data_IF_793336866132
#
_entry.id   IF_793336866132
#
_cell.length_a   1.000
_cell.length_b   1.000
_cell.length_c   1.000
_cell.angle_alpha   90.00
_cell.angle_beta   90.00
_cell.angle_gamma   90.00
#
_symmetry.space_group_name_H-M   'P 1'
#
loop_
_entity.id
_entity.type
_entity.pdbx_description
1 polymer ?
#
# COMPACT_ATOMS: atom_id res chain seq x y z
N UNK A 1 -2.83 0.31 -6.03
CA UNK A 1 -3.24 1.05 -7.06
C UNK A 1 -5.10 0.71 -6.86
N UNK A 2 -5.08 -0.49 -6.47
CA UNK A 2 -7.02 -0.30 -6.10
C UNK A 2 -7.92 0.85 -5.40
N UNK A 3 -6.56 1.18 -4.25
CA UNK A 3 -7.59 2.09 -3.74
C UNK A 3 -7.48 3.28 -4.31
N UNK A 4 -6.54 4.01 -5.39
CA UNK A 4 -6.40 5.14 -6.15
C UNK A 4 -7.55 4.83 -7.49
N UNK A 5 -7.98 4.08 -7.89
CA UNK A 5 -8.94 3.48 -8.85
C UNK A 5 -10.22 3.84 -8.14
N UNK A 6 -10.17 3.29 -6.62
CA UNK A 6 -11.74 4.04 -5.74
C UNK A 6 -11.60 5.56 -5.40
N UNK A 7 -10.54 5.86 -5.32
CA UNK A 7 -10.80 7.32 -5.22
C UNK A 7 -10.99 8.09 -6.27
N UNK A 8 -10.55 7.80 -7.46
CA UNK A 8 -11.01 8.30 -8.71
C UNK A 8 -12.09 8.14 -9.15
N UNK A 9 -12.81 6.91 -8.93
CA UNK A 9 -14.12 6.56 -9.19
C UNK A 9 -14.20 6.05 -10.64
N UNK A 10 -13.13 5.58 -10.87
CA UNK A 10 -12.91 4.64 -12.45
C UNK A 10 -13.44 3.14 -11.88
N UNK A 11 -14.12 3.36 -13.30
CA UNK A 11 -14.57 1.67 -13.15
C UNK A 11 -13.32 1.17 -13.97
N UNK A 12 -13.18 -0.33 -13.42
CA UNK A 12 -12.34 -1.48 -13.90
C UNK A 12 -12.49 -2.75 -13.69
N UNK A 13 -12.36 -3.72 -14.14
CA UNK A 13 -11.72 -5.08 -14.23
C UNK A 13 -10.68 -5.61 -13.55
N UNK A 14 -10.47 -6.83 -12.49
CA UNK A 14 -9.71 -7.16 -12.24
C UNK A 14 -9.24 -8.61 -12.43
N UNK A 15 -8.50 -8.80 -13.35
CA UNK A 15 -8.01 -10.31 -13.27
C UNK A 15 -7.03 -10.46 -12.30
N UNK A 16 -7.41 -12.05 -11.76
CA UNK A 16 -6.18 -11.93 -10.46
C UNK A 16 -5.26 -13.22 -11.90
N UNK A 17 -4.17 -12.95 -11.06
CA UNK A 17 -2.72 -13.75 -11.56
C UNK A 17 -2.39 -14.71 -10.48
N UNK A 18 -2.37 -16.16 -11.26
CA UNK A 18 -1.55 -17.07 -10.08
C UNK A 18 -0.16 -17.05 -10.62
N UNK A 19 0.61 -17.22 -9.55
CA UNK A 19 1.83 -17.18 -9.33
C UNK A 19 3.29 -17.85 -10.61
N UNK A 20 2.10 -18.92 -10.41
CA UNK A 20 2.86 -20.13 -11.41
C UNK A 20 2.08 -20.74 -12.13
N UNK A 21 1.41 -19.74 -13.02
CA UNK A 21 0.74 -19.72 -13.88
C UNK A 21 -0.23 -18.74 -14.65
N UNK A 22 1.18 -17.49 -14.55
CA UNK A 22 0.30 -16.64 -14.98
C UNK A 22 -0.10 -16.07 -16.58
N UNK A 23 -1.43 -15.66 -16.64
CA UNK A 23 -1.81 -15.67 -18.26
C UNK A 23 -0.55 -15.29 -19.20
N UNK A 24 -1.88 -15.73 -20.51
CA UNK A 24 -0.80 -15.50 -21.93
C UNK A 24 -0.60 -13.29 -21.97
N UNK A 25 -2.02 -13.47 -22.01
CA UNK A 25 -2.11 -11.78 -22.61
C UNK A 25 -1.07 -11.01 -21.22
N UNK A 26 -0.54 -11.36 -20.24
CA UNK A 26 0.07 -11.00 -18.53
C UNK A 26 1.47 -11.19 -19.21
N UNK A 27 2.11 -12.16 -20.04
CA UNK A 27 3.28 -12.15 -20.88
C UNK A 27 3.62 -11.36 -21.78
N UNK A 28 2.40 -11.49 -22.52
CA UNK A 28 2.76 -10.65 -23.74
C UNK A 28 3.17 -9.32 -23.95
N UNK A 29 1.84 -8.74 -22.44
CA UNK A 29 1.84 -7.36 -22.08
C UNK A 29 2.97 -6.84 -21.40
N UNK A 30 3.55 -7.31 -20.40
CA UNK A 30 4.72 -7.43 -19.70
C UNK A 30 5.32 -7.97 -19.16
N UNK A 31 6.87 -7.85 -19.71
CA UNK A 31 7.67 -8.96 -20.15
C UNK A 31 8.54 -8.98 -18.48
N UNK A 32 8.12 -8.29 -17.55
CA UNK A 32 8.36 -8.96 -15.81
C UNK A 32 7.78 -9.72 -15.46
N UNK A 33 6.47 -9.99 -16.26
CA UNK A 33 5.24 -10.89 -15.41
C UNK A 33 5.04 -10.70 -14.17
N UNK A 34 5.21 -9.07 -14.07
CA UNK A 34 4.70 -8.54 -12.36
C UNK A 34 3.49 -8.46 -12.59
N UNK A 35 2.97 -7.96 -11.25
CA UNK A 35 1.96 -7.62 -10.46
C UNK A 35 1.99 -6.42 -9.96
N UNK A 36 0.83 -5.36 -9.81
CA UNK A 36 0.00 -4.88 -10.84
C UNK A 36 0.64 -4.88 -11.98
N UNK A 37 -0.29 -5.24 -13.31
CA UNK A 37 -0.10 -4.84 -14.51
C UNK A 37 -1.13 -3.93 -14.63
N UNK A 38 -1.30 -2.47 -15.17
CA UNK A 38 -2.77 -1.96 -15.42
C UNK A 38 -2.30 -1.98 -17.12
N UNK A 39 -3.86 -2.23 -17.66
CA UNK A 39 -3.54 -1.94 -18.95
C UNK A 39 -5.22 -1.12 -19.89
N UNK A 40 -4.60 0.17 -20.17
CA UNK A 40 -5.69 0.94 -20.68
C UNK A 40 -5.50 1.52 -21.85
N UNK A 41 -6.38 0.96 -22.52
CA UNK A 41 -6.37 1.09 -24.13
C UNK A 41 -4.88 0.31 -24.86
N UNK A 42 -3.90 1.21 -24.95
CA UNK A 42 -3.13 0.86 -25.99
C UNK A 42 -1.69 0.82 -25.09
N UNK A 43 -2.05 1.69 -23.51
CA UNK A 43 -0.73 1.70 -22.71
C UNK A 43 -0.86 0.91 -21.65
N UNK A 44 0.49 -0.04 -21.28
CA UNK A 44 0.44 -0.61 -20.40
C UNK A 44 1.36 -0.28 -19.67
N UNK A 45 1.29 -0.53 -18.75
CA UNK A 45 2.16 0.25 -17.18
C UNK A 45 2.15 -1.24 -15.94
N UNK A 46 3.27 -1.50 -15.60
CA UNK A 46 3.60 -2.43 -14.64
C UNK A 46 4.53 -0.88 -13.19
N UNK A 47 4.35 -1.73 -12.00
CA UNK A 47 5.00 -1.15 -11.02
C UNK A 47 4.03 0.09 -10.71
N UNK A 48 3.85 -0.40 -9.27
CA UNK A 48 2.84 0.15 -8.50
C UNK A 48 2.31 1.80 -8.35
N UNK A 49 4.03 2.08 -8.20
CA UNK A 49 3.98 3.56 -7.97
C UNK A 49 4.19 4.61 -9.33
N UNK A 50 4.41 4.45 -10.29
CA UNK A 50 4.17 4.48 -11.45
C UNK A 50 2.81 4.26 -11.84
N UNK A 51 2.04 3.29 -11.80
CA UNK A 51 0.81 3.37 -11.96
C UNK A 51 -0.55 4.31 -11.34
N UNK A 52 -0.22 4.03 -10.04
CA UNK A 52 -0.47 5.05 -8.93
C UNK A 52 -0.45 6.12 -9.43
N UNK A 53 1.04 7.15 -10.01
CA UNK A 53 1.09 8.38 -10.24
C UNK A 53 0.53 8.87 -11.65
N UNK A 54 0.37 7.49 -12.66
CA UNK A 54 -0.32 7.68 -13.89
C UNK A 54 -1.49 8.22 -14.23
N UNK A 55 -2.63 7.11 -13.21
CA UNK A 55 -3.84 7.36 -12.21
C UNK A 55 -4.43 8.74 -11.69
N UNK A 56 -2.89 9.34 -11.07
CA UNK A 56 -3.87 10.37 -10.32
C UNK A 56 -3.48 11.61 -11.30
N UNK A 57 -2.78 11.72 -12.37
CA UNK A 57 -2.49 12.40 -13.36
C UNK A 57 -3.53 12.28 -14.85
N UNK A 58 -3.68 11.12 -14.80
CA UNK A 58 -5.33 10.84 -15.80
C UNK A 58 -6.56 11.40 -15.35
N UNK A 59 -6.64 10.99 -13.81
CA UNK A 59 -7.51 11.36 -13.29
C UNK A 59 -7.18 12.58 -12.01
N UNK A 60 -7.02 13.70 -12.57
CA UNK A 60 -6.85 14.88 -11.74
C UNK A 60 -7.82 14.64 -10.58
N UNK A 61 -8.74 14.56 -10.07
CA UNK A 61 -9.82 15.01 -9.34
C UNK A 61 -10.42 13.68 -8.36
N UNK A 62 -10.25 13.97 -7.25
CA UNK A 62 -9.39 14.63 -6.39
C UNK A 62 -8.39 14.05 -6.33
N UNK A 63 -7.31 15.14 -6.24
CA UNK A 63 -6.05 15.07 -6.17
C UNK A 63 -4.96 14.13 -5.39
N UNK A 64 -4.61 13.35 -5.25
CA UNK A 64 -3.90 12.20 -4.20
C UNK A 64 -2.32 13.14 -4.41
N UNK A 65 -1.60 13.61 -5.18
CA UNK A 65 -0.52 14.49 -5.36
C UNK A 65 -0.65 15.93 -5.04
N UNK A 66 0.42 16.10 -4.34
CA UNK A 66 0.33 17.28 -3.47
C UNK A 66 0.92 18.55 -4.81
N UNK A 67 0.37 19.58 -5.18
CA UNK A 67 0.54 20.67 -6.14
C UNK A 67 1.99 21.01 -6.21
N UNK A 68 2.59 21.12 -5.13
CA UNK A 68 4.10 21.86 -5.53
C UNK A 68 5.29 21.06 -5.64
N UNK A 69 5.96 21.27 -6.46
CA UNK A 69 7.05 20.42 -6.65
C UNK A 69 8.20 19.98 -5.33
N UNK A 70 8.14 20.41 -4.31
CA UNK A 70 8.90 20.41 -3.35
C UNK A 70 7.96 19.45 -2.52
N UNK A 71 6.81 19.34 -1.83
CA UNK A 71 6.43 18.66 -1.73
C UNK A 71 5.44 17.10 -2.47
N UNK A 72 5.94 17.58 -3.79
CA UNK A 72 5.71 16.17 -4.45
C UNK A 72 7.05 15.20 -4.25
N UNK A 73 8.12 15.95 -4.78
CA UNK A 73 9.31 15.38 -4.35
C UNK A 73 9.22 14.57 -3.02
N UNK A 74 8.87 15.20 -1.99
CA UNK A 74 8.96 14.72 -0.98
C UNK A 74 7.90 13.39 -0.49
N UNK A 75 6.79 13.74 -1.37
CA UNK A 75 5.87 12.55 -1.52
C UNK A 75 6.49 11.23 -1.86
N UNK A 76 7.33 11.42 -3.01
CA UNK A 76 7.64 10.20 -4.25
C UNK A 76 8.84 9.88 -3.00
N UNK A 77 9.83 10.66 -2.41
CA UNK A 77 10.88 10.03 -1.14
C UNK A 77 10.28 9.14 -0.43
N UNK A 78 8.94 9.45 0.51
CA UNK A 78 8.34 8.78 1.39
C UNK A 78 7.89 7.43 0.97
N UNK A 79 7.15 7.31 -0.47
CA UNK A 79 6.86 6.02 -0.71
C UNK A 79 8.02 5.09 -1.73
N UNK A 80 9.13 5.49 -1.88
CA UNK A 80 10.30 4.91 -1.84
C UNK A 80 10.72 4.59 -0.71
N UNK A 81 11.16 4.87 0.27
CA UNK A 81 11.48 4.77 1.54
C UNK A 81 10.57 3.76 2.18
N UNK A 82 9.06 3.59 1.85
CA UNK A 82 8.25 2.57 2.64
C UNK A 82 8.71 1.64 1.96
N UNK A 83 8.65 1.49 0.48
CA UNK A 83 8.88 0.67 -0.81
C UNK A 83 10.23 -0.78 -0.03
N UNK A 84 10.93 0.36 0.00
CA UNK A 84 12.41 0.12 -0.11
C UNK A 84 13.17 -0.44 1.55
N UNK A 85 12.50 0.13 2.31
CA UNK A 85 12.87 -0.70 4.11
C UNK A 85 11.57 -1.55 4.45
N UNK A 86 10.43 -1.06 4.14
CA UNK A 86 9.27 -1.70 4.86
C UNK A 86 8.95 -2.65 4.41
N UNK A 87 8.41 -2.67 2.89
CA UNK A 87 8.17 -3.66 1.90
C UNK A 87 8.79 -5.00 1.90
N UNK A 88 10.06 -4.38 1.41
CA UNK A 88 11.05 -5.37 2.11
C UNK A 88 11.33 -6.88 2.86
N UNK A 89 11.31 -5.74 4.42
CA UNK A 89 10.97 -6.38 5.40
C UNK A 89 9.44 -7.47 5.37
N UNK A 90 8.47 -6.73 5.00
CA UNK A 90 7.29 -7.44 4.54
C UNK A 90 7.48 -8.67 3.80
N UNK A 91 8.31 -8.52 2.64
CA UNK A 91 8.85 -10.02 1.62
C UNK A 91 9.63 -10.48 2.40
N UNK A 92 10.73 -10.41 3.02
CA UNK A 92 11.20 -11.07 4.15
C UNK A 92 10.94 -12.11 5.04
N UNK A 93 9.82 -11.32 5.67
CA UNK A 93 8.73 -12.19 6.07
C UNK A 93 7.89 -13.44 5.71
N UNK A 94 7.55 -13.17 4.36
CA UNK A 94 6.54 -13.99 3.86
C UNK A 94 7.64 -14.79 3.28
N UNK A 95 8.35 -14.86 2.58
CA UNK A 95 9.64 -15.76 1.50
C UNK A 95 10.73 -16.13 2.40
N UNK A 96 11.27 -15.22 3.60
CA UNK A 96 12.80 -15.92 3.71
C UNK A 96 12.52 -16.93 5.22
N UNK A 97 13.49 -17.60 5.30
CA UNK A 97 13.75 -18.56 6.73
C UNK A 97 12.86 -18.44 7.60
N UNK A 98 12.95 -18.84 8.80
CA UNK A 98 12.14 -18.90 10.14
C UNK A 98 12.71 -17.99 10.50
N UNK A 99 14.29 -17.77 10.97
CA UNK A 99 15.17 -16.75 11.27
C UNK A 99 15.11 -15.43 10.81
N UNK A 100 15.50 -15.71 9.63
CA UNK A 100 15.52 -14.01 8.95
C UNK A 100 13.71 -13.47 8.93
N UNK A 101 12.70 -14.48 9.06
CA UNK A 101 11.60 -13.78 8.92
C UNK A 101 11.01 -13.08 10.40
N UNK A 102 12.01 -14.05 11.99
CA UNK A 102 11.72 -13.38 13.08
C UNK A 102 12.41 -12.17 12.84
N UNK A 103 13.21 -12.16 12.40
CA UNK A 103 14.49 -10.44 12.62
C UNK A 103 13.83 -9.18 11.61
N UNK A 104 13.26 -9.72 10.86
CA UNK A 104 12.30 -9.17 9.84
C UNK A 104 10.97 -8.04 10.49
N UNK A 105 10.31 -9.14 10.99
CA UNK A 105 8.91 -8.95 12.02
C UNK A 105 9.66 -8.08 13.22
N UNK A 106 10.57 -8.40 13.83
CA UNK A 106 11.01 -7.08 14.62
C UNK A 106 11.62 -5.91 14.19
N UNK A 107 12.14 -6.36 13.73
CA UNK A 107 13.01 -4.31 12.60
C UNK A 107 11.58 -3.89 12.42
N UNK A 108 10.75 -4.78 11.55
CA UNK A 108 9.05 -3.70 11.28
C UNK A 108 8.51 -3.40 12.10
N UNK A 109 8.11 -4.15 12.99
CA UNK A 109 7.71 -3.59 14.34
C UNK A 109 8.03 -2.36 14.98
N UNK A 110 9.84 -2.23 15.75
CA UNK A 110 10.70 -1.27 15.76
C UNK A 110 10.28 0.01 15.08
N UNK A 111 10.58 0.13 13.84
CA UNK A 111 10.53 0.95 13.09
C UNK A 111 9.35 2.19 13.03
N UNK A 112 8.16 1.21 12.70
CA UNK A 112 6.77 1.57 12.77
C UNK A 112 6.40 2.23 14.34
N UNK A 113 6.72 1.88 15.47
CA UNK A 113 7.04 1.66 16.33
C UNK A 113 8.20 3.38 16.83
N UNK A 114 8.75 3.06 16.48
CA UNK A 114 10.31 4.58 16.50
C UNK A 114 9.22 5.53 15.60
N UNK A 115 8.38 5.47 14.65
CA UNK A 115 7.54 6.75 14.03
C UNK A 115 6.58 6.87 13.93
N UNK A 116 6.32 6.41 15.46
CA UNK A 116 4.54 6.12 15.66
C UNK A 116 4.13 7.76 15.91
N UNK A 117 4.63 8.31 16.64
CA UNK A 117 4.38 10.04 16.73
C UNK A 117 4.25 10.74 15.57
N UNK A 118 4.93 10.28 14.22
CA UNK A 118 4.30 11.07 13.30
C UNK A 118 3.22 10.71 12.71
N UNK A 119 2.68 9.78 13.05
CA UNK A 119 1.26 9.53 12.46
C UNK A 119 0.04 10.16 13.45
N UNK A 120 0.57 10.98 13.98
CA UNK A 120 -0.16 11.57 15.04
C UNK A 120 -0.27 13.16 14.55
N UNK A 121 0.85 13.53 13.65
CA UNK A 121 0.62 14.97 13.84
C UNK A 121 0.08 15.66 12.71
N UNK A 122 -0.68 14.83 11.58
CA UNK A 122 -1.56 15.21 10.31
C UNK A 122 -2.41 13.73 10.53
N UNK A 123 -3.86 14.32 10.14
CA UNK A 123 -4.66 13.22 10.17
C UNK A 123 -4.17 11.47 8.86
N UNK A 124 -3.48 12.45 7.86
CA UNK A 124 -2.76 11.32 6.91
C UNK A 124 -1.37 11.01 7.52
N UNK A 125 -0.81 10.59 6.43
CA UNK A 125 0.60 10.92 6.56
C UNK A 125 1.40 11.96 6.15
N UNK A 126 1.66 12.75 7.18
CA UNK A 126 2.39 14.04 7.09
C UNK A 126 1.29 14.96 5.98
N UNK A 127 0.32 14.51 6.13
CA UNK A 127 -0.50 15.67 5.00
C UNK A 127 -1.94 15.70 6.26
N UNK A 128 -2.29 17.06 5.58
CA UNK A 128 -4.02 17.21 6.27
C UNK A 128 -4.93 16.55 5.31
N UNK A 129 -4.64 15.50 3.67
CA UNK A 129 -5.20 15.37 3.07
C UNK A 129 -4.99 13.81 2.82
N UNK A 130 -5.89 13.08 2.34
CA UNK A 130 -5.44 11.59 1.89
C UNK A 130 -4.72 11.81 0.67
N UNK A 131 -3.30 10.75 0.72
CA UNK A 131 -2.69 10.58 -0.47
C UNK A 131 -2.03 9.56 -1.45
N UNK A 132 -1.54 9.55 -2.36
CA UNK A 132 -0.78 8.60 -3.04
C UNK A 132 0.31 7.88 -1.89
N UNK A 133 0.64 8.63 -0.70
CA UNK A 133 1.80 7.80 0.25
C UNK A 133 0.42 7.14 1.21
N UNK A 134 -0.23 7.60 1.65
CA UNK A 134 -1.43 6.67 2.00
C UNK A 134 -1.98 5.36 1.70
N UNK A 135 -2.38 5.28 0.05
CA UNK A 135 -2.64 4.38 -1.16
C UNK A 135 -1.18 3.25 -0.67
N UNK A 136 -0.10 3.79 -0.71
CA UNK A 136 0.84 3.29 -0.93
C UNK A 136 1.59 1.92 0.87
N UNK A 137 1.03 3.34 1.78
CA UNK A 137 1.31 2.84 2.95
C UNK A 137 0.38 1.21 3.90
N UNK A 138 -0.91 2.01 3.09
CA UNK A 138 -2.30 1.02 3.76
C UNK A 138 -2.47 -0.11 3.57
N UNK A 139 -2.00 -0.70 2.46
CA UNK A 139 -2.02 -1.86 2.11
C UNK A 139 -0.95 -3.49 3.15
N UNK A 140 0.35 -2.54 3.46
CA UNK A 140 0.80 -2.67 4.49
C UNK A 140 0.95 -3.15 5.49
N UNK A 141 0.13 -1.82 5.78
CA UNK A 141 -0.34 -2.07 7.83
C UNK A 141 -1.63 -2.76 7.58
N UNK A 142 -2.54 -3.04 7.07
CA UNK A 142 -3.32 -3.90 6.72
C UNK A 142 -3.16 -5.21 6.70
N UNK A 143 -1.96 -5.85 6.67
CA UNK A 143 -1.20 -6.97 6.63
C UNK A 143 -0.82 -7.32 7.78
N UNK A 144 -0.39 -6.70 8.51
CA UNK A 144 0.66 -6.67 9.41
C UNK A 144 0.30 -7.97 10.99
N UNK A 145 -1.26 -7.52 11.09
CA UNK A 145 -1.76 -8.74 12.07
C UNK A 145 -1.22 -10.51 11.24
N UNK A 146 -1.23 -10.36 9.95
CA UNK A 146 -1.57 -11.56 9.46
C UNK A 146 0.39 -12.15 9.39
N UNK A 147 1.08 -10.80 9.29
CA UNK A 147 2.15 -11.01 9.28
C UNK A 147 3.21 -11.30 11.08
N UNK A 148 2.08 -11.43 11.72
CA UNK A 148 2.56 -11.30 13.38
C UNK A 148 2.92 -10.59 14.13
N UNK A 149 2.37 -9.31 13.50
CA UNK A 149 2.84 -7.98 14.18
C UNK A 149 2.30 -7.37 14.69
N UNK A 150 1.37 -6.84 16.07
CA UNK A 150 0.72 -6.82 16.63
C UNK A 150 1.35 -5.11 17.26
N UNK A 151 0.67 -4.35 17.78
CA UNK A 151 1.28 -3.20 18.87
C UNK A 151 0.59 -3.39 19.74
N UNK A 152 0.99 -3.19 21.04
CA UNK A 152 0.31 -2.51 22.53
C UNK A 152 1.35 -1.40 22.86
N UNK A 153 0.48 -0.72 24.20
CA UNK A 153 1.19 -0.12 24.74
C UNK A 153 0.98 1.51 24.04
N UNK A 154 1.57 2.68 25.29
CA UNK A 154 1.00 4.03 24.72
C UNK A 154 1.74 4.57 23.22
N UNK A 155 2.91 3.82 23.08
CA UNK A 155 3.67 4.45 21.92
C UNK A 155 2.71 4.24 20.64
N UNK A 156 1.86 3.03 20.63
CA UNK A 156 1.01 2.86 19.39
C UNK A 156 0.09 3.44 18.77
N UNK A 157 -1.02 4.09 20.09
CA UNK A 157 -1.61 5.20 20.13
C UNK A 157 -2.07 5.67 18.47
N UNK A 158 -0.82 6.84 18.33
CA UNK A 158 -1.34 7.56 16.73
C UNK A 158 -1.12 6.49 15.97
N UNK A 159 -0.26 5.86 15.41
CA UNK A 159 -0.40 4.49 14.35
C UNK A 159 -1.84 4.00 14.43
N UNK A 160 -2.35 3.19 15.66
CA UNK A 160 -3.55 2.53 15.34
C UNK A 160 -4.50 3.81 14.92
N UNK A 161 -4.68 5.56 15.49
CA UNK A 161 -5.86 5.84 15.20
C UNK A 161 -5.59 6.57 13.75
N UNK A 162 -4.19 6.33 13.23
CA UNK A 162 -4.19 6.49 11.60
C UNK A 162 -4.61 5.86 10.87
N UNK A 163 -4.25 4.25 11.32
CA UNK A 163 -4.67 3.14 10.65
C UNK A 163 -6.48 2.99 10.79
N UNK A 164 -7.08 3.11 11.91
CA UNK A 164 -8.18 3.48 11.78
C UNK A 164 -8.92 4.42 11.12
N UNK A 165 -8.73 5.36 10.36
CA UNK A 165 -8.98 6.41 9.79
C UNK A 165 -8.81 5.91 8.23
N UNK A 166 -7.57 5.14 8.05
CA UNK A 166 -7.48 5.20 6.60
C UNK A 166 -8.30 3.80 6.18
N UNK A 167 -8.36 2.99 7.05
CA UNK A 167 -9.09 1.67 7.09
C UNK A 167 -10.40 1.76 6.97
N UNK A 168 -11.10 2.53 7.43
CA UNK A 168 -13.26 3.19 7.58
C UNK A 168 -13.05 3.99 6.41
N UNK A 169 -12.01 4.55 5.60
CA UNK A 169 -11.92 4.73 4.11
C UNK A 169 -12.69 4.46 2.95
N UNK A 170 -14.30 4.74 2.89
CA UNK A 170 -15.10 4.12 1.35
C UNK A 170 -13.82 3.68 0.56
N UNK A 171 -12.67 4.11 0.21
CA UNK A 171 -12.26 3.92 -1.32
C UNK A 171 -11.14 2.54 -1.23
N UNK A 172 -10.41 2.74 0.56
CA UNK A 172 -9.82 1.39 1.11
C UNK A 172 -10.85 0.30 0.83
N UNK A 173 -11.53 0.60 1.47
CA UNK A 173 -13.18 -1.20 2.26
C UNK A 173 -13.04 -1.70 0.69
N UNK A 174 -13.67 -0.17 -0.23
CA UNK A 174 -13.85 -0.42 -1.71
C UNK A 174 -12.73 -1.23 -2.50
N UNK A 175 -11.45 -1.00 -2.06
CA UNK A 175 -10.56 -2.10 -2.78
C UNK A 175 -10.17 -3.36 -2.45
N UNK A 176 -10.70 -3.45 -1.18
CA UNK A 176 -10.12 -4.86 -0.65
C UNK A 176 -11.20 -5.92 -0.98
N UNK A 177 -10.26 -7.02 -1.78
CA UNK A 177 -10.88 -8.64 -2.28
C UNK A 177 -11.73 -9.02 -0.70
N UNK A 178 -12.44 -10.15 -1.34
CA UNK A 178 -13.26 -10.85 0.15
C UNK A 178 -12.15 -11.48 1.09
N UNK A 179 -11.12 -12.50 0.37
CA UNK A 179 -9.99 -12.57 1.36
C UNK A 179 -9.17 -11.96 2.08
N UNK A 180 -8.76 -10.40 0.92
CA UNK A 180 -8.48 -9.42 2.43
C UNK A 180 -9.28 -8.59 3.12
N UNK A 181 -10.61 -8.36 3.14
CA UNK A 181 -11.62 -8.91 4.24
C UNK A 181 -11.50 -9.74 5.50
N UNK A 182 -11.30 -10.55 5.02
CA UNK A 182 -11.48 -12.16 6.20
C UNK A 182 -10.20 -12.38 6.82
N UNK A 183 -8.98 -11.70 6.27
CA UNK A 183 -7.44 -11.51 7.24
C UNK A 183 -8.01 -11.23 8.04
N UNK A 184 -8.70 -10.15 8.49
CA UNK A 184 -9.02 -9.45 9.65
C UNK A 184 -10.23 -9.95 10.73
N UNK A 185 -10.95 -10.60 9.81
CA UNK A 185 -12.08 -10.72 10.49
C UNK A 185 -12.52 -12.62 11.38
N UNK A 186 -11.07 -13.38 11.48
CA UNK A 186 -10.86 -14.56 12.02
C UNK A 186 -10.11 -14.39 13.28
N UNK A 187 -9.83 -13.13 13.71
CA UNK A 187 -8.86 -12.79 14.68
C UNK A 187 -9.86 -12.20 15.75
N UNK A 188 -11.14 -12.47 16.26
CA UNK A 188 -11.60 -11.93 17.42
C UNK A 188 -12.35 -13.04 18.45
#
# INVERSE_FOLDING_TARGET
>A
VRIVLAEKGVSFEIEHVEKDNPPQDLIDLNPNQSVPTLVYRELTLWESRIIMEYLDERFPHPPLMPVYPVARGESRLYMHRIEKDWYTLMNTIINGSASEADAARKQLREELLAIAPVFGQKPYFLSDEFSLVDCYLAPLLWRLPQLGIEFSGPGAKELKGYMTRVFERDSFLASLTEAEREMRLGRS
#
